data_IF_500878509574
#
_entry.id   IF_500878509574
#
_cell.length_a   1.000
_cell.length_b   1.000
_cell.length_c   1.000
_cell.angle_alpha   90.00
_cell.angle_beta   90.00
_cell.angle_gamma   90.00
#
_symmetry.space_group_name_H-M   'P 1'
#
loop_
_entity.id
_entity.type
_entity.pdbx_description
1 polymer ?
#
# COMPACT_ATOMS: atom_id res chain seq x y z
N UNK A 1 -13.12 -2.37 -0.34
CA UNK A 1 -14.11 -3.07 -0.01
C UNK A 1 -13.72 -4.47 -0.19
N UNK A 2 -13.71 -4.51 -1.47
CA UNK A 2 -13.82 -5.91 -2.40
C UNK A 2 -13.02 -6.82 -1.51
N UNK A 3 -11.39 -6.49 -1.47
CA UNK A 3 -10.04 -7.11 -0.92
C UNK A 3 -10.10 -7.33 0.50
N UNK A 4 -11.24 -6.43 1.24
CA UNK A 4 -11.30 -6.65 2.89
C UNK A 4 -12.53 -7.79 2.71
N UNK A 5 -13.26 -7.94 2.15
CA UNK A 5 -14.23 -9.16 2.12
C UNK A 5 -13.61 -10.21 1.69
N UNK A 6 -12.66 -10.76 0.54
CA UNK A 6 -12.08 -11.65 0.16
C UNK A 6 -10.87 -11.77 1.31
N UNK A 7 -10.41 -11.00 2.04
CA UNK A 7 -9.41 -11.27 3.12
C UNK A 7 -10.14 -12.38 4.19
N UNK A 8 -11.14 -11.57 4.63
CA UNK A 8 -12.11 -12.12 5.49
C UNK A 8 -12.96 -13.37 5.03
N UNK A 9 -12.72 -13.97 4.09
CA UNK A 9 -13.67 -15.02 3.57
C UNK A 9 -12.46 -16.26 3.45
N UNK A 10 -11.18 -15.33 3.07
CA UNK A 10 -10.05 -16.32 2.99
C UNK A 10 -9.33 -16.69 4.43
N UNK A 11 -9.47 -15.81 5.49
CA UNK A 11 -9.25 -15.88 6.88
C UNK A 11 -9.94 -16.65 7.92
N UNK A 12 -11.67 -16.95 7.24
CA UNK A 12 -12.23 -18.03 7.90
C UNK A 12 -12.03 -19.15 7.20
N UNK A 13 -12.01 -19.56 6.07
CA UNK A 13 -11.65 -20.88 5.57
C UNK A 13 -9.87 -21.47 6.13
N UNK A 14 -9.38 -20.74 6.87
CA UNK A 14 -8.22 -21.22 7.67
C UNK A 14 -7.00 -20.69 6.41
N UNK A 15 -6.77 -19.91 5.59
CA UNK A 15 -6.21 -19.64 4.78
C UNK A 15 -4.97 -18.20 4.98
N UNK A 16 -3.70 -18.44 5.70
CA UNK A 16 -3.22 -17.27 5.80
C UNK A 16 -2.63 -16.25 4.69
N UNK A 17 -3.71 -15.17 4.57
CA UNK A 17 -3.86 -14.33 4.09
C UNK A 17 -3.48 -13.07 4.50
N UNK A 18 -2.87 -11.88 3.63
CA UNK A 18 -2.66 -10.63 3.71
C UNK A 18 -3.17 -9.86 2.44
N UNK A 19 -3.51 -8.53 2.74
CA UNK A 19 -3.96 -7.72 1.72
C UNK A 19 -2.10 -6.93 1.25
N UNK A 20 -2.32 -6.48 0.08
CA UNK A 20 -1.21 -5.74 -0.26
C UNK A 20 -1.72 -4.69 -1.51
N UNK A 21 -1.18 -3.44 -1.22
CA UNK A 21 -1.62 -1.93 -2.40
C UNK A 21 -0.47 -1.81 -2.00
N UNK A 22 0.27 -1.50 -3.46
CA UNK A 22 1.83 -1.28 -3.57
C UNK A 22 1.79 -0.05 -3.02
N UNK A 23 1.05 0.68 -3.75
CA UNK A 23 0.86 2.53 -4.12
C UNK A 23 -0.30 2.86 -3.49
N UNK A 24 -0.77 4.02 -2.65
CA UNK A 24 -2.13 4.36 -2.05
C UNK A 24 -1.69 5.85 -2.07
N UNK A 25 -2.53 6.90 -2.86
CA UNK A 25 -3.11 8.14 -2.53
C UNK A 25 -4.28 8.10 -1.54
N UNK A 26 -3.75 8.27 -0.16
CA UNK A 26 -5.42 8.95 0.89
C UNK A 26 -4.53 9.96 1.84
N UNK A 27 -5.50 10.99 2.35
CA UNK A 27 -4.84 11.87 3.54
C UNK A 27 -5.22 11.27 4.68
N UNK A 28 -6.08 10.11 4.89
CA UNK A 28 -6.11 9.54 6.28
C UNK A 28 -5.41 8.31 6.29
N UNK A 29 -4.66 8.26 7.41
CA UNK A 29 -3.97 6.69 7.72
C UNK A 29 -3.98 5.93 8.99
N UNK A 30 -3.17 4.90 9.21
CA UNK A 30 -3.83 4.45 10.53
C UNK A 30 -2.46 4.26 11.38
N UNK A 31 -2.05 3.65 12.35
CA UNK A 31 -0.96 3.54 12.83
C UNK A 31 -0.30 2.04 12.56
N UNK A 32 0.73 1.79 12.51
CA UNK A 32 1.59 0.38 11.69
C UNK A 32 1.71 -0.37 13.67
N UNK A 33 1.98 -1.98 13.37
CA UNK A 33 2.46 -2.47 14.49
C UNK A 33 4.38 -1.95 14.88
N UNK A 34 4.57 -1.97 13.75
CA UNK A 34 5.83 -1.44 13.39
C UNK A 34 6.50 -0.13 13.45
N UNK A 35 5.67 0.83 13.65
CA UNK A 35 5.65 2.07 14.31
C UNK A 35 5.71 3.35 12.92
N UNK A 36 5.10 2.79 12.07
CA UNK A 36 4.36 3.99 11.10
C UNK A 36 3.30 3.95 10.46
N UNK A 37 3.10 4.25 9.59
CA UNK A 37 1.79 4.83 8.71
C UNK A 37 1.22 3.88 7.58
N UNK A 38 0.15 3.12 7.34
CA UNK A 38 -0.84 3.19 6.14
C UNK A 38 -2.12 3.80 6.13
N UNK A 39 -2.32 3.32 4.89
CA UNK A 39 -4.01 3.96 3.98
C UNK A 39 -4.90 3.21 5.12
N UNK A 40 -5.65 3.75 5.61
CA UNK A 40 -6.73 3.52 6.24
C UNK A 40 -7.28 2.71 5.95
N UNK A 41 -7.61 2.61 4.57
CA UNK A 41 -8.10 1.57 3.97
C UNK A 41 -7.28 -0.05 3.70
N UNK A 42 -6.48 -0.16 4.18
CA UNK A 42 -5.23 -1.09 4.06
C UNK A 42 -5.10 -1.20 5.60
N UNK A 43 -5.26 -0.83 6.78
CA UNK A 43 -5.63 -1.24 7.90
C UNK A 43 -6.69 -1.66 8.30
N UNK A 44 -8.31 -1.44 7.36
CA UNK A 44 -9.50 -2.25 7.94
C UNK A 44 -9.11 -3.46 6.82
N UNK A 45 -8.76 -3.44 5.68
CA UNK A 45 -8.29 -4.88 5.06
C UNK A 45 -7.22 -5.79 6.11
N UNK A 46 -6.24 -5.13 6.70
CA UNK A 46 -5.52 -6.02 7.89
C UNK A 46 -6.41 -6.88 8.79
N UNK A 47 -7.03 -6.04 9.21
CA UNK A 47 -7.95 -6.36 10.29
C UNK A 47 -9.26 -7.44 9.77
N UNK A 48 -9.53 -7.40 8.47
CA UNK A 48 -10.41 -8.44 7.76
C UNK A 48 -9.64 -9.61 7.29
N UNK A 49 -8.69 -9.42 7.40
CA UNK A 49 -7.47 -10.57 7.67
C UNK A 49 -7.31 -11.32 9.03
N UNK A 50 -7.26 -10.42 9.71
CA UNK A 50 -7.17 -10.93 11.32
C UNK A 50 -6.02 -10.88 11.41
N UNK A 51 -5.36 -9.72 10.85
CA UNK A 51 -3.89 -9.18 11.06
C UNK A 51 -3.62 -7.40 11.86
N UNK A 52 -2.65 -7.30 12.45
CA UNK A 52 -2.75 -6.03 12.71
C UNK A 52 -2.09 -5.11 11.67
N UNK A 53 -2.58 -3.81 10.82
CA UNK A 53 -1.62 -2.87 10.49
C UNK A 53 -0.13 -2.83 10.43
N UNK A 54 0.60 -3.69 9.19
CA UNK A 54 1.87 -2.88 8.89
C UNK A 54 2.42 -2.31 7.93
N UNK A 55 3.32 -1.92 7.70
CA UNK A 55 3.66 -0.84 6.58
C UNK A 55 4.11 -1.90 5.53
N UNK A 56 3.95 -2.63 5.62
CA UNK A 56 4.10 -3.93 4.21
C UNK A 56 3.33 -4.04 3.40
N UNK A 57 1.71 -3.68 3.94
CA UNK A 57 0.39 -3.69 3.33
C UNK A 57 0.92 -2.35 2.31
N UNK A 58 1.22 -1.86 2.84
CA UNK A 58 1.32 -0.15 1.63
C UNK A 58 2.82 0.14 1.85
N UNK A 59 3.57 -0.01 1.18
CA UNK A 59 4.88 0.45 1.38
C UNK A 59 5.03 1.70 0.84
N UNK A 60 4.05 2.71 -0.14
CA UNK A 60 4.17 3.36 -0.50
C UNK A 60 2.63 4.26 -0.39
N UNK A 61 2.97 5.09 0.46
CA UNK A 61 1.65 6.01 0.45
C UNK A 61 1.95 7.33 0.35
N UNK A 62 1.09 7.97 -0.36
CA UNK A 62 1.07 9.54 -1.10
C UNK A 62 0.28 10.32 -0.43
N UNK A 63 0.26 11.40 0.50
CA UNK A 63 -0.84 12.10 1.23
C UNK A 63 -0.21 13.45 0.27
N UNK A 64 -1.21 13.79 -0.34
CA UNK A 64 -1.65 15.50 -0.79
C UNK A 64 -1.53 16.52 0.13
N UNK A 65 -0.68 17.38 0.32
CA UNK A 65 -0.40 18.14 0.78
C UNK A 65 -1.26 19.89 0.33
N UNK A 66 -1.25 19.82 -1.00
CA UNK A 66 -1.41 20.83 -1.72
C UNK A 66 -1.87 20.81 -3.51
N UNK A 67 -2.47 21.01 -4.08
CA UNK A 67 -2.64 20.70 -5.33
C UNK A 67 -1.72 20.47 -6.33
N UNK A 68 -0.64 20.71 -6.13
CA UNK A 68 0.99 19.96 -6.60
C UNK A 68 2.05 19.70 -5.94
N UNK A 69 1.85 19.70 -4.40
CA UNK A 69 2.99 18.60 -3.46
C UNK A 69 2.20 18.08 -2.46
N UNK A 70 3.05 16.58 -2.26
CA UNK A 70 2.45 15.63 -1.55
C UNK A 70 3.80 14.64 -0.79
N UNK A 71 3.28 14.74 0.51
CA UNK A 71 4.30 13.78 1.43
C UNK A 71 4.36 12.79 0.52
N UNK A 72 5.37 12.09 0.76
CA UNK A 72 6.13 10.62 0.48
C UNK A 72 6.15 10.09 2.06
N UNK A 73 5.52 9.01 2.01
CA UNK A 73 5.70 7.95 3.14
C UNK A 73 6.26 6.06 2.62
N UNK A 74 7.84 5.90 2.65
CA UNK A 74 7.61 4.69 2.67
C UNK A 74 8.19 3.67 3.46
N UNK A 75 7.55 2.44 3.69
CA UNK A 75 7.42 1.75 4.50
C UNK A 75 6.95 2.36 6.08
N UNK A 76 6.05 3.12 5.78
CA UNK A 76 5.64 3.94 7.08
C UNK A 76 6.30 5.08 7.65
N UNK A 77 6.86 5.18 7.00
CA UNK A 77 8.05 6.85 7.43
C UNK A 77 8.05 7.94 6.10
N UNK A 78 8.05 9.02 7.08
CA UNK A 78 7.91 9.97 5.98
C UNK A 78 9.66 9.53 5.00
N UNK A 79 9.85 10.12 4.33
CA UNK A 79 10.49 9.88 3.00
C UNK A 79 10.72 11.32 2.31
N UNK A 80 10.45 11.73 1.80
CA UNK A 80 10.05 13.50 1.56
C UNK A 80 9.35 14.14 1.19
N UNK A 81 9.06 15.53 1.43
CA UNK A 81 8.07 15.90 0.59
C UNK A 81 8.71 16.29 -1.23
N UNK A 82 6.90 15.68 -1.98
CA UNK A 82 7.29 15.88 -3.28
C UNK A 82 6.58 17.08 -4.01
N UNK A 83 7.59 18.05 -4.45
CA UNK A 83 7.50 18.77 -6.24
C UNK A 83 6.91 18.02 -7.10
N UNK A 84 6.10 18.62 -7.56
CA UNK A 84 6.31 17.86 -9.14
C UNK A 84 6.60 17.72 -10.00
N UNK A 85 7.86 18.16 -9.78
CA UNK A 85 9.30 18.44 -10.34
C UNK A 85 10.23 16.95 -10.31
N UNK A 86 10.05 16.46 -9.04
CA UNK A 86 11.05 15.50 -8.47
C UNK A 86 10.40 13.95 -8.68
N UNK A 87 9.11 14.06 -9.18
CA UNK A 87 8.34 12.69 -9.58
C UNK A 87 9.32 11.57 -10.02
N UNK A 88 9.90 11.89 -10.80
CA UNK A 88 11.47 11.00 -11.85
C UNK A 88 12.00 10.42 -11.02
N UNK A 89 12.39 10.86 -9.38
CA UNK A 89 13.59 10.63 -8.31
C UNK A 89 13.21 9.27 -7.66
N UNK A 90 11.97 9.85 -7.68
CA UNK A 90 11.37 8.89 -6.16
C UNK A 90 10.73 7.11 -6.81
N UNK A 91 10.72 7.65 -8.12
CA UNK A 91 9.65 5.72 -8.28
C UNK A 91 10.99 4.58 -8.78
N UNK A 92 12.62 4.99 -8.67
CA UNK A 92 13.12 3.63 -8.37
C UNK A 92 13.71 2.99 -7.02
N UNK A 93 13.54 4.43 -5.90
CA UNK A 93 13.17 4.53 -4.61
C UNK A 93 11.69 3.44 -4.12
N UNK A 94 10.81 4.48 -4.62
CA UNK A 94 9.52 3.34 -4.49
C UNK A 94 9.12 1.96 -5.02
N UNK A 95 9.79 1.59 -6.28
CA UNK A 95 9.76 0.46 -6.51
C UNK A 95 10.37 -0.27 -5.76
N UNK A 96 11.66 -0.31 -5.26
CA UNK A 96 12.54 -1.03 -4.29
C UNK A 96 11.46 -1.66 -3.41
N UNK A 97 11.29 -0.36 -2.50
CA UNK A 97 9.95 -0.42 -1.29
C UNK A 97 9.47 -1.87 -1.75
N UNK A 98 8.37 -1.43 -2.99
CA UNK A 98 7.41 -2.44 -3.17
C UNK A 98 7.89 -3.74 -3.71
N UNK A 99 8.94 -4.29 -4.15
CA UNK A 99 9.84 -5.09 -3.95
C UNK A 99 9.88 -5.89 -3.19
N UNK A 100 10.35 -5.41 -2.14
CA UNK A 100 11.16 -5.73 -0.23
C UNK A 100 10.35 -6.54 0.18
N UNK A 101 8.83 -5.59 0.42
CA UNK A 101 7.43 -5.83 1.00
C UNK A 101 6.81 -7.31 0.67
N UNK A 102 6.75 -7.34 -1.07
CA UNK A 102 5.83 -7.93 -1.70
C UNK A 102 7.14 -9.62 -1.83
N UNK A 103 8.30 -9.36 -1.61
CA UNK A 103 9.26 -10.23 -1.00
C UNK A 103 8.72 -11.27 0.33
N UNK A 104 8.83 -10.03 1.10
CA UNK A 104 8.50 -10.58 2.54
C UNK A 104 6.95 -11.03 2.99
N UNK A 105 6.21 -10.51 2.23
CA UNK A 105 4.40 -11.29 2.17
C UNK A 105 3.99 -12.69 1.77
N UNK A 106 4.81 -12.84 0.57
CA UNK A 106 4.74 -13.89 -0.17
C UNK A 106 5.43 -15.08 0.47
N UNK A 107 6.58 -14.53 1.18
CA UNK A 107 7.50 -15.80 1.97
C UNK A 107 6.71 -15.97 3.37
N UNK A 108 5.90 -14.87 4.02
CA UNK A 108 4.77 -15.31 5.30
C UNK A 108 3.86 -15.78 5.41
N UNK A 109 2.70 -15.38 3.93
CA UNK A 109 1.37 -15.87 4.05
C UNK A 109 1.49 -16.64 2.73
N UNK A 110 0.12 -17.87 2.43
CA UNK A 110 0.02 -18.68 2.06
C UNK A 110 -0.95 -18.12 0.39
N UNK A 111 -1.61 -16.49 0.58
CA UNK A 111 -2.13 -15.65 -0.30
C UNK A 111 -1.64 -14.50 0.06
N UNK A 112 -1.29 -13.27 -1.38
CA UNK A 112 -1.44 -11.95 -0.91
C UNK A 112 -2.42 -11.28 -1.93
N UNK A 113 -3.32 -10.85 -1.68
CA UNK A 113 -4.38 -10.07 -2.01
C UNK A 113 -3.80 -8.65 -2.59
N UNK A 114 -3.79 -8.44 -3.94
CA UNK A 114 -3.13 -7.46 -4.50
C UNK A 114 -3.69 -5.89 -5.13
N UNK A 115 -4.35 -5.16 -4.57
CA UNK A 115 -5.06 -4.12 -4.97
C UNK A 115 -4.18 -2.95 -5.75
N UNK A 116 -4.23 -2.70 -6.97
CA UNK A 116 -3.46 -1.67 -7.56
C UNK A 116 -3.97 -0.32 -7.62
N UNK A 117 -3.59 0.24 -7.72
CA UNK A 117 -3.31 2.30 -7.64
C UNK A 117 -4.66 2.86 -8.43
N UNK A 118 -4.47 2.48 -9.87
CA UNK A 118 -5.22 3.22 -11.00
C UNK A 118 -6.80 1.95 -11.16
N UNK A 119 -6.92 2.60 -12.04
CA UNK A 119 -8.04 2.00 -12.71
C UNK A 119 -7.71 1.08 -14.36
N UNK A 120 -8.07 -0.14 -14.45
CA UNK A 120 -7.44 -0.76 -15.80
C UNK A 120 -8.54 -0.04 -16.69
N UNK A 121 -9.35 0.18 -16.67
CA UNK A 121 -9.83 1.54 -17.92
C UNK A 121 -9.58 2.75 -17.64
N UNK A 122 -8.37 3.31 -16.95
CA UNK A 122 -7.58 4.33 -17.55
C UNK A 122 -6.58 4.42 -18.33
N UNK A 123 -6.87 4.20 -19.76
CA UNK A 123 -6.00 3.42 -20.80
C UNK A 123 -4.83 4.41 -20.91
N UNK A 124 -5.43 5.86 -20.74
CA UNK A 124 -3.81 7.01 -20.74
C UNK A 124 -2.45 6.70 -19.72
N UNK A 125 -2.91 5.94 -18.78
CA UNK A 125 -2.13 5.65 -17.69
C UNK A 125 -1.61 4.45 -17.57
N UNK A 126 -1.72 3.61 -18.96
CA UNK A 126 -1.23 2.43 -18.83
C UNK A 126 0.48 1.90 -19.33
N UNK A 127 0.57 3.03 -19.66
CA UNK A 127 2.55 3.10 -20.21
C UNK A 127 2.88 3.58 -19.20
N UNK A 128 2.41 3.88 -17.71
CA UNK A 128 2.95 4.23 -16.46
C UNK A 128 3.08 3.65 -15.08
N UNK A 129 1.98 2.64 -15.35
CA UNK A 129 1.59 2.14 -14.25
C UNK A 129 2.62 0.43 -13.50
#
# INVERSE_FOLDING_TARGET
MLVAALCRILKRRGVKVAPFKPQNMALNSAVTVDGGEIGRAQALQALAAGLEPHSDFNPVLLKPTTDQTAQIIIHGQVAMDLDARDYHAYKPRAMGAVLASWARLTAAYDCVLVEGAGSPAEINLRDRD
#
